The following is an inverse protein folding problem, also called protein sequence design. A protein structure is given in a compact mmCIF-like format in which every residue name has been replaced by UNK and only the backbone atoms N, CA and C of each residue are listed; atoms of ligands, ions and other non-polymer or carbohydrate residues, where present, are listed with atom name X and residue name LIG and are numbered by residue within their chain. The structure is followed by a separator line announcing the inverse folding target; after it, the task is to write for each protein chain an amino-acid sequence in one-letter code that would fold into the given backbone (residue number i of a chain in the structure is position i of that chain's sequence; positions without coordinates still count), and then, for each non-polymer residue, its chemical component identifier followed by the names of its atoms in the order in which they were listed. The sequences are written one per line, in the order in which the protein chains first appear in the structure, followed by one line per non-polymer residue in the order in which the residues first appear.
data_IF_503890721588
#
_entry.id   IF_503890721588
#
_cell.length_a   1.000
_cell.length_b   1.000
_cell.length_c   1.000
_cell.angle_alpha   90.00
_cell.angle_beta   90.00
_cell.angle_gamma   90.00
#
_symmetry.space_group_name_H-M   'P 1'
#
loop_
_entity.id
_entity.type
_entity.pdbx_description
1 polymer ?
#
# COMPACT_ATOMS: atom_id res chain seq x y z
N UNK A 1 -19.41 4.71 -16.71
CA UNK A 1 -18.11 4.78 -16.98
C UNK A 1 -17.44 5.18 -15.74
N UNK A 2 -17.78 6.09 -15.28
CA UNK A 2 -16.57 7.08 -14.73
C UNK A 2 -17.17 6.34 -12.85
N UNK A 3 -17.96 5.90 -12.56
CA UNK A 3 -18.69 5.49 -11.14
C UNK A 3 -17.81 4.02 -10.83
N UNK A 4 -17.79 3.64 -12.04
CA UNK A 4 -17.32 2.05 -11.96
C UNK A 4 -15.05 2.24 -11.93
N UNK A 5 -14.63 3.08 -12.49
CA UNK A 5 -13.23 3.40 -12.20
C UNK A 5 -13.03 4.49 -10.92
N UNK A 6 -13.99 4.96 -10.29
CA UNK A 6 -13.91 5.33 -9.30
C UNK A 6 -14.02 4.62 -8.04
N UNK A 7 -14.98 3.40 -8.26
CA UNK A 7 -15.43 2.20 -7.22
C UNK A 7 -14.44 1.44 -7.08
N UNK A 8 -13.67 1.11 -8.25
CA UNK A 8 -12.61 0.47 -8.98
C UNK A 8 -11.20 0.99 -7.39
N UNK A 9 -10.90 2.52 -7.95
CA UNK A 9 -9.74 2.69 -7.43
C UNK A 9 -10.08 2.44 -5.87
N UNK A 10 -11.46 3.12 -5.04
CA UNK A 10 -11.51 2.49 -3.58
C UNK A 10 -11.05 1.74 -3.23
N UNK A 11 -11.91 0.00 -3.96
CA UNK A 11 -11.35 -0.82 -3.85
C UNK A 11 -9.49 -1.22 -3.64
N UNK A 12 -8.50 -0.66 -4.64
CA UNK A 12 -7.61 -1.02 -4.73
C UNK A 12 -7.09 -0.01 -4.03
N UNK A 13 -6.97 1.12 -3.29
CA UNK A 13 -6.76 1.42 -2.21
C UNK A 13 -6.81 1.06 -1.14
N UNK A 14 -8.11 0.39 -0.85
CA UNK A 14 -8.29 -0.71 0.35
C UNK A 14 -7.62 -2.06 0.49
N UNK A 15 -6.94 -2.52 -0.73
CA UNK A 15 -5.88 -3.36 -0.72
C UNK A 15 -5.12 -3.07 -0.67
N UNK A 16 -4.59 -1.83 -0.78
CA UNK A 16 -2.97 -1.78 -0.63
C UNK A 16 -2.95 -1.25 0.97
N UNK A 17 -4.15 -0.41 1.42
CA UNK A 17 -4.28 -0.42 2.89
C UNK A 17 -3.82 -1.58 3.71
N UNK A 18 -4.64 -3.02 3.48
CA UNK A 18 -4.72 -4.04 4.12
C UNK A 18 -3.35 -4.76 3.41
N UNK A 19 -2.45 -4.29 2.20
CA UNK A 19 -1.24 -5.24 2.32
C UNK A 19 -0.17 -4.66 3.04
N UNK A 20 -0.18 -3.06 3.48
CA UNK A 20 0.77 -2.51 3.81
C UNK A 20 0.66 -2.68 5.29
N UNK A 21 -0.28 -3.32 6.16
CA UNK A 21 -0.57 -3.31 7.33
C UNK A 21 -0.14 -5.13 7.46
N UNK A 22 -0.22 -5.55 6.85
CA UNK A 22 0.70 -7.15 7.12
C UNK A 22 1.81 -6.83 6.54
N UNK A 23 2.76 -5.70 5.78
CA UNK A 23 4.08 -5.47 5.90
C UNK A 23 4.62 -5.21 7.17
N UNK A 24 3.97 -4.37 7.46
CA UNK A 24 4.09 -3.73 8.87
C UNK A 24 3.88 -4.41 10.13
N UNK A 25 2.75 -5.29 10.13
CA UNK A 25 2.87 -6.70 11.26
C UNK A 25 4.55 -7.42 10.88
N UNK A 26 5.03 -7.63 9.23
CA UNK A 26 6.18 -8.56 9.45
C UNK A 26 6.97 -7.50 9.69
N UNK A 27 7.63 -6.13 9.49
CA UNK A 27 8.06 -5.40 10.10
C UNK A 27 8.24 -5.31 11.45
N UNK A 28 7.29 -5.87 12.72
CA UNK A 28 6.85 -5.42 13.70
C UNK A 28 7.93 -6.77 14.75
N UNK A 29 7.57 -7.72 13.78
CA UNK A 29 8.76 -9.42 13.87
C UNK A 29 9.74 -9.55 14.13
N UNK A 30 10.18 -10.51 13.91
CA UNK A 30 11.78 -11.39 14.16
C UNK A 30 12.00 -11.64 12.51
N UNK A 31 12.83 -10.90 12.03
CA UNK A 31 13.41 -10.80 10.69
C UNK A 31 15.08 -10.53 10.56
N UNK A 32 15.72 -11.73 10.32
CA UNK A 32 17.15 -11.00 9.77
C UNK A 32 17.18 -9.95 8.83
N UNK A 33 18.34 -9.21 9.31
CA UNK A 33 18.67 -7.79 9.44
C UNK A 33 18.27 -7.42 7.61
N UNK A 34 18.78 -8.81 6.30
CA UNK A 34 18.64 -8.51 5.09
C UNK A 34 16.97 -8.57 4.86
N UNK A 35 16.14 -9.86 5.21
CA UNK A 35 15.11 -9.23 5.27
C UNK A 35 14.13 -8.50 5.68
N UNK A 36 14.78 -7.43 7.01
CA UNK A 36 14.22 -6.76 7.45
C UNK A 36 14.46 -5.32 6.19
N UNK A 37 15.53 -5.03 5.86
CA UNK A 37 16.03 -4.26 4.86
C UNK A 37 15.12 -4.78 3.61
N UNK A 38 15.02 -5.86 2.97
CA UNK A 38 13.87 -5.51 1.56
C UNK A 38 12.57 -5.41 1.87
N UNK A 39 11.66 -5.76 3.48
CA UNK A 39 10.76 -5.81 3.66
C UNK A 39 10.20 -4.06 3.71
N UNK A 40 11.06 -3.66 4.58
CA UNK A 40 11.40 -2.01 4.98
C UNK A 40 11.39 -1.51 3.29
N UNK A 41 12.30 -2.03 2.09
CA UNK A 41 11.95 -1.35 0.85
C UNK A 41 10.96 -1.33 0.39
N UNK A 42 9.92 -2.84 0.46
CA UNK A 42 8.91 -3.00 -0.28
C UNK A 42 7.90 -2.09 0.39
N UNK A 43 8.00 -1.96 2.17
CA UNK A 43 6.80 -1.01 2.53
C UNK A 43 7.08 0.30 2.50
N UNK A 44 8.40 0.86 2.33
CA UNK A 44 8.82 2.30 1.29
C UNK A 44 7.50 2.51 -0.16
N UNK A 45 8.00 1.42 -0.95
CA UNK A 45 7.35 1.45 -2.25
C UNK A 45 5.91 1.74 -2.26
N UNK A 46 5.58 0.49 -1.32
CA UNK A 46 4.32 0.49 -1.27
C UNK A 46 3.43 1.59 -0.48
N UNK A 47 4.00 2.39 0.19
CA UNK A 47 3.49 3.49 0.73
C UNK A 47 3.18 4.55 -0.28
N UNK A 48 4.36 4.95 -0.74
CA UNK A 48 4.47 5.96 -2.02
C UNK A 48 3.27 5.92 -3.06
N UNK A 49 2.79 4.40 -3.54
CA UNK A 49 2.13 3.70 -4.51
C UNK A 49 0.70 3.67 -3.86
N UNK A 50 0.53 3.98 -2.89
CA UNK A 50 -0.88 4.09 -1.87
C UNK A 50 -1.05 5.05 -2.24
N UNK A 51 -0.20 6.54 -1.93
CA UNK A 51 -0.35 8.12 -1.93
C UNK A 51 -0.56 8.24 -2.72
N UNK A 52 -0.21 7.92 -3.90
CA UNK A 52 -0.35 8.24 -5.48
C UNK A 52 -2.15 8.07 -5.35
N UNK A 53 -2.73 6.78 -5.57
CA UNK A 53 -3.50 6.50 -5.39
C UNK A 53 -5.09 7.05 -5.12
N UNK A 54 -4.29 7.78 -3.44
CA UNK A 54 -5.17 8.44 -2.79
C UNK A 54 -5.44 9.72 -3.40
N UNK A 55 -4.52 9.95 -4.00
CA UNK A 55 -4.47 11.55 -4.67
C UNK A 55 -5.08 11.53 -5.88
N UNK A 56 -5.45 10.37 -6.58
CA UNK A 56 -5.76 10.04 -7.91
C UNK A 56 -7.64 9.84 -7.46
N UNK A 57 -7.96 9.24 -6.18
CA UNK A 57 -9.05 9.15 -5.74
C UNK A 57 -9.73 10.94 -5.08
N UNK A 58 -8.75 11.92 -4.80
CA UNK A 58 -9.34 12.93 -4.25
C UNK A 58 -8.90 14.49 -5.13
N UNK A 59 -8.51 13.96 -6.50
CA UNK A 59 -8.25 14.84 -7.49
C UNK A 59 -9.45 14.87 -8.32
N UNK A 60 -10.94 14.34 -8.02
CA UNK A 60 -11.76 14.29 -8.67
C UNK A 60 -12.74 15.57 -8.10
#
# INVERSE_FOLDING_TARGET
LEEGYENAMKEYYKKQVSQLNTLITMLIGQLTPGDRQKVMTICTIDVHARDVVDKIIQQK
#
